data_IF_127837852444
#
_entry.id   IF_127837852444
#
_cell.length_a   1.000
_cell.length_b   1.000
_cell.length_c   1.000
_cell.angle_alpha   90.00
_cell.angle_beta   90.00
_cell.angle_gamma   90.00
#
_symmetry.space_group_name_H-M   'P 1'
#
loop_
_entity.id
_entity.type
_entity.pdbx_description
1 polymer ?
#
# COMPACT_ATOMS: atom_id res chain seq x y z
N UNK A 1 13.99 12.77 4.20
CA UNK A 1 13.28 11.17 3.68
C UNK A 1 12.11 11.56 2.89
N UNK A 2 11.29 12.26 2.64
CA UNK A 2 11.35 12.78 0.77
C UNK A 2 11.98 12.79 -0.29
N UNK A 3 13.19 13.00 -0.27
CA UNK A 3 13.97 12.99 -1.33
C UNK A 3 14.62 11.49 -1.76
N UNK A 4 14.53 10.38 -0.75
CA UNK A 4 15.57 9.85 -0.81
C UNK A 4 14.00 8.76 -1.52
N UNK A 5 13.27 8.63 -0.99
CA UNK A 5 11.96 7.98 -1.35
C UNK A 5 12.00 7.82 -2.65
N UNK A 6 11.36 9.75 -3.29
CA UNK A 6 11.45 9.73 -4.79
C UNK A 6 12.45 9.23 -5.70
N UNK A 7 13.80 9.31 -5.11
CA UNK A 7 14.88 8.72 -5.56
C UNK A 7 14.42 7.48 -5.74
N UNK A 8 14.40 6.82 -5.00
CA UNK A 8 13.96 5.09 -4.99
C UNK A 8 12.54 4.96 -6.06
N UNK A 9 11.40 5.19 -5.65
CA UNK A 9 10.58 4.86 -6.86
C UNK A 9 10.73 5.58 -7.88
N UNK A 10 12.06 6.31 -8.15
CA UNK A 10 11.87 6.65 -10.11
C UNK A 10 13.06 5.51 -10.34
N UNK A 11 14.18 4.84 -9.82
CA UNK A 11 14.54 3.57 -10.33
C UNK A 11 13.92 2.35 -10.66
N UNK A 12 12.20 2.58 -10.55
CA UNK A 12 11.20 1.53 -10.69
C UNK A 12 10.94 1.22 -11.89
N UNK A 13 11.19 3.48 -12.47
CA UNK A 13 10.12 3.76 -13.90
C UNK A 13 10.56 3.18 -14.98
N UNK A 14 10.33 2.38 -16.02
CA UNK A 14 10.90 2.45 -17.07
C UNK A 14 9.93 3.47 -18.62
N UNK A 15 10.90 3.54 -19.41
CA UNK A 15 10.19 4.31 -20.68
C UNK A 15 10.71 3.60 -21.92
N UNK A 16 9.72 3.06 -22.85
CA UNK A 16 9.70 2.65 -24.05
C UNK A 16 10.25 3.70 -25.21
N UNK A 17 10.86 3.51 -25.47
CA UNK A 17 11.29 4.62 -26.98
C UNK A 17 11.02 3.52 -28.34
N UNK A 18 10.48 3.79 -29.16
CA UNK A 18 10.39 3.41 -30.24
C UNK A 18 11.88 3.31 -30.95
N UNK A 19 11.55 1.75 -31.74
CA UNK A 19 12.58 1.54 -32.00
C UNK A 19 14.01 1.02 -31.54
N UNK A 20 14.08 1.29 -30.43
CA UNK A 20 15.37 1.04 -29.92
C UNK A 20 15.40 0.21 -28.63
N UNK A 21 14.44 0.07 -27.64
CA UNK A 21 13.53 -0.71 -27.15
C UNK A 21 13.42 -0.12 -25.35
N UNK A 22 12.91 -1.31 -24.30
CA UNK A 22 13.00 -0.42 -22.75
C UNK A 22 14.26 -0.31 -21.90
N UNK A 23 13.68 1.49 -21.11
CA UNK A 23 14.89 1.95 -20.75
C UNK A 23 14.63 2.31 -19.38
N UNK A 24 15.49 2.77 -18.38
CA UNK A 24 15.46 3.22 -17.14
C UNK A 24 15.06 4.57 -17.05
N UNK A 25 13.99 5.65 -16.89
CA UNK A 25 13.33 6.28 -16.04
C UNK A 25 14.14 7.24 -16.54
N UNK A 26 14.75 7.05 -15.04
CA UNK A 26 16.29 7.81 -14.56
C UNK A 26 17.32 7.96 -15.37
N UNK A 27 17.67 7.38 -16.31
CA UNK A 27 19.07 6.37 -16.71
C UNK A 27 18.83 5.80 -17.95
N UNK A 28 18.62 6.72 -19.36
CA UNK A 28 18.67 6.23 -20.62
C UNK A 28 19.66 5.00 -21.41
N UNK A 29 21.15 5.32 -20.32
CA UNK A 29 21.83 4.20 -20.62
C UNK A 29 21.63 2.68 -19.97
N UNK A 30 20.67 2.66 -19.22
CA UNK A 30 20.88 1.31 -18.79
C UNK A 30 19.07 0.58 -19.33
N UNK A 31 19.24 -0.13 -20.42
CA UNK A 31 18.77 -1.43 -20.92
C UNK A 31 17.55 -2.21 -19.83
N UNK A 32 16.04 -1.97 -19.81
CA UNK A 32 15.58 -2.35 -18.82
C UNK A 32 15.10 -4.35 -19.77
N UNK A 33 15.42 -4.42 -20.45
CA UNK A 33 15.33 -5.37 -21.68
C UNK A 33 16.40 -6.34 -21.03
N UNK A 34 17.10 -6.03 -20.54
CA UNK A 34 18.00 -7.10 -19.64
C UNK A 34 17.66 -7.98 -18.40
N UNK A 35 18.41 -9.41 -18.27
CA UNK A 35 17.93 -10.04 -17.56
C UNK A 35 18.31 -9.88 -16.05
N UNK A 36 19.46 -8.63 -15.69
CA UNK A 36 20.12 -8.48 -14.89
C UNK A 36 19.16 -7.57 -14.16
N UNK A 37 18.73 -6.41 -15.15
CA UNK A 37 17.91 -5.35 -14.99
C UNK A 37 16.46 -5.87 -13.79
N UNK A 38 15.69 -6.80 -14.80
CA UNK A 38 14.11 -7.85 -13.65
C UNK A 38 15.27 -8.30 -12.42
N UNK A 39 16.20 -8.77 -12.40
CA UNK A 39 16.35 -9.67 -10.76
C UNK A 39 16.83 -8.19 -9.97
N UNK A 40 17.46 -7.51 -10.79
CA UNK A 40 17.90 -6.42 -9.76
C UNK A 40 16.59 -5.61 -8.46
N UNK A 41 15.41 -5.11 -9.55
CA UNK A 41 14.00 -4.94 -10.05
C UNK A 41 13.41 -6.10 -8.75
N UNK A 42 13.33 -7.30 -8.82
CA UNK A 42 12.76 -8.57 -8.39
C UNK A 42 13.10 -8.26 -6.79
N UNK A 43 14.64 -8.34 -6.87
CA UNK A 43 15.59 -8.40 -5.46
C UNK A 43 15.08 -7.10 -4.36
N UNK A 44 14.86 -5.60 -5.25
CA UNK A 44 14.30 -4.29 -4.59
C UNK A 44 12.88 -4.56 -3.77
N UNK A 45 12.03 -5.47 -5.23
CA UNK A 45 10.90 -5.58 -4.29
C UNK A 45 10.59 -6.35 -3.51
N UNK A 46 11.39 -7.71 -3.56
CA UNK A 46 11.35 -8.44 -1.84
C UNK A 46 11.82 -7.79 -0.65
N UNK A 47 12.89 -7.15 -0.94
CA UNK A 47 13.49 -6.42 -0.35
C UNK A 47 12.13 -5.47 0.75
N UNK A 48 11.88 -4.54 -0.27
CA UNK A 48 10.59 -3.49 0.36
C UNK A 48 9.70 -4.60 1.04
N UNK A 49 9.07 -5.53 0.17
CA UNK A 49 7.86 -6.21 0.90
C UNK A 49 8.73 -6.90 2.46
N UNK A 50 9.42 -7.27 2.05
CA UNK A 50 9.67 -7.81 3.66
C UNK A 50 9.85 -6.80 4.75
N UNK A 51 10.31 -5.70 4.23
CA UNK A 51 10.78 -4.52 5.12
C UNK A 51 9.16 -4.22 5.74
N UNK A 52 8.19 -4.11 4.85
CA UNK A 52 7.16 -3.71 4.98
C UNK A 52 6.11 -4.95 5.74
N UNK A 53 6.38 -5.83 5.49
CA UNK A 53 5.52 -6.96 6.54
C UNK A 53 6.63 -6.94 7.74
N UNK A 54 7.73 -6.67 8.05
CA UNK A 54 8.52 -6.89 9.48
C UNK A 54 8.06 -5.88 10.06
N UNK A 55 7.83 -5.11 9.86
CA UNK A 55 7.17 -4.36 10.81
C UNK A 55 5.98 -4.00 11.64
N UNK A 56 4.88 -4.36 10.52
CA UNK A 56 3.63 -4.67 11.47
C UNK A 56 3.96 -6.48 12.27
N UNK A 57 4.66 -7.16 11.76
CA UNK A 57 5.06 -8.03 12.50
C UNK A 57 5.57 -8.29 13.56
N UNK A 58 6.49 -7.35 13.90
CA UNK A 58 7.58 -6.92 15.13
C UNK A 58 6.32 -6.22 15.98
N UNK A 59 5.64 -5.54 15.86
CA UNK A 59 4.28 -4.76 16.37
C UNK A 59 3.38 -5.83 16.59
N UNK A 60 2.78 -6.30 16.33
CA UNK A 60 1.64 -7.69 16.54
C UNK A 60 2.74 -8.55 17.29
N UNK A 61 3.57 -8.71 17.25
CA UNK A 61 4.34 -9.61 18.31
C UNK A 61 4.79 -9.15 19.97
N UNK A 62 4.96 -7.70 19.66
CA UNK A 62 5.07 -6.70 20.83
C UNK A 62 3.85 -6.41 21.56
N UNK A 63 2.72 -6.77 20.69
CA UNK A 63 1.22 -6.31 21.57
C UNK A 63 0.69 -7.29 22.11
N UNK A 64 1.05 -8.37 21.44
CA UNK A 64 0.51 -9.99 21.86
C UNK A 64 1.33 -10.32 23.23
N UNK A 65 2.61 -10.25 23.26
CA UNK A 65 3.54 -10.55 24.26
C UNK A 65 2.74 -9.60 25.76
N UNK A 66 2.21 -8.77 25.35
CA UNK A 66 1.78 -7.31 26.41
C UNK A 66 -0.03 -7.34 26.41
N UNK A 67 -0.60 -8.22 26.15
CA UNK A 67 -1.91 -7.80 25.74
C UNK A 67 -2.62 -7.58 27.01
N UNK A 68 -2.04 -8.26 27.95
CA UNK A 68 -2.76 -8.60 29.53
C UNK A 68 -2.56 -7.09 30.17
N UNK A 69 -1.48 -6.40 29.94
CA UNK A 69 -0.62 -5.19 29.95
C UNK A 69 -0.60 -3.56 29.39
N UNK A 70 -1.42 -3.94 28.09
CA UNK A 70 -2.39 -2.84 27.08
C UNK A 70 -3.10 -1.30 27.89
N UNK A 71 -3.43 -1.49 28.96
CA UNK A 71 -3.82 -0.70 29.85
C UNK A 71 -2.90 0.44 30.91
N UNK A 72 -1.64 -0.37 31.01
CA UNK A 72 -0.55 0.59 31.66
C UNK A 72 0.24 1.41 31.46
N UNK A 73 0.23 2.65 32.15
CA UNK A 73 0.52 4.04 31.69
C UNK A 73 1.94 4.08 30.52
N UNK A 74 2.75 3.14 31.28
CA UNK A 74 4.48 2.64 30.87
C UNK A 74 4.15 1.98 29.06
N UNK A 75 2.85 1.24 29.18
CA UNK A 75 2.81 0.57 27.92
C UNK A 75 2.37 1.25 26.56
N UNK A 76 1.15 2.00 26.98
CA UNK A 76 -0.06 3.19 26.59
C UNK A 76 1.24 4.35 26.13
N UNK A 77 1.96 5.10 26.74
CA UNK A 77 3.31 5.80 26.49
C UNK A 77 4.28 5.41 24.96
N UNK A 78 4.45 3.73 24.77
CA UNK A 78 4.99 3.55 24.51
C UNK A 78 4.55 2.83 22.79
N UNK A 79 3.52 2.46 22.66
CA UNK A 79 2.91 1.52 22.11
C UNK A 79 1.37 2.06 21.51
N UNK A 80 1.02 3.23 22.80
CA UNK A 80 -0.20 3.93 22.07
C UNK A 80 -0.78 3.86 21.03
N UNK A 81 0.56 4.14 19.85
CA UNK A 81 0.40 4.82 18.71
C UNK A 81 -0.56 3.55 18.00
N UNK A 82 -0.55 2.35 18.18
CA UNK A 82 -0.77 1.57 17.50
C UNK A 82 -1.87 0.45 17.81
N UNK A 83 -2.79 1.05 18.89
CA UNK A 83 -4.03 0.67 19.43
C UNK A 83 -4.62 1.79 20.36
N UNK A 84 -4.74 2.85 20.39
CA UNK A 84 -5.44 3.86 21.10
C UNK A 84 -6.42 4.60 19.88
N UNK A 85 -7.80 4.40 20.20
CA UNK A 85 -9.10 4.67 19.56
C UNK A 85 -9.43 3.34 19.35
N UNK A 86 -9.23 2.40 19.28
CA UNK A 86 -9.20 0.72 18.68
C UNK A 86 -10.21 -0.10 19.80
N UNK A 87 -11.65 -0.52 19.57
CA UNK A 87 -12.06 -1.59 20.80
C UNK A 87 -11.13 -2.28 21.06
N UNK A 88 -10.88 -3.10 22.47
CA UNK A 88 -9.82 -3.95 23.31
C UNK A 88 -9.92 -5.02 22.48
N UNK A 89 -11.19 -5.57 21.85
CA UNK A 89 -11.14 -6.70 21.05
C UNK A 89 -9.81 -6.94 19.24
N UNK A 90 -10.19 -5.94 19.42
CA UNK A 90 -9.44 -5.24 17.64
C UNK A 90 -8.45 -4.26 17.63
N UNK A 91 -7.68 -4.24 18.60
CA UNK A 91 -6.27 -4.23 18.99
C UNK A 91 -5.66 -4.11 17.75
N UNK A 92 -5.65 -5.20 16.90
CA UNK A 92 -5.05 -5.40 16.00
C UNK A 92 -5.15 -4.57 14.65
N UNK A 93 -6.10 -3.44 14.89
CA UNK A 93 -6.50 -3.42 13.66
C UNK A 93 -5.46 -1.83 12.86
N UNK A 94 -4.77 -1.53 13.36
CA UNK A 94 -3.55 -0.80 12.73
C UNK A 94 -3.00 -1.66 12.13
N UNK A 95 -2.42 -2.99 12.65
CA UNK A 95 -1.66 -3.55 11.26
C UNK A 95 -2.44 -3.98 10.26
N UNK A 96 -3.92 -4.43 10.22
CA UNK A 96 -4.54 -4.35 9.11
C UNK A 96 -4.58 -3.74 8.44
N UNK A 97 -4.95 -2.08 8.38
CA UNK A 97 -4.30 -0.96 8.10
C UNK A 97 -2.86 -0.74 7.43
N UNK A 98 -2.12 -1.09 8.00
CA UNK A 98 -0.54 -1.57 7.70
C UNK A 98 -0.60 -2.24 6.63
N UNK A 99 -1.07 -3.68 6.53
CA UNK A 99 -1.31 -4.51 5.53
C UNK A 99 -1.89 -3.95 4.05
N UNK A 100 -2.69 -3.50 4.63
CA UNK A 100 -3.80 -2.70 3.16
C UNK A 100 -2.62 -1.93 2.44
N UNK A 101 -2.38 -0.61 2.80
CA UNK A 101 -1.34 0.01 2.48
C UNK A 101 0.03 -0.75 1.79
N UNK A 102 0.40 -1.88 2.37
CA UNK A 102 1.31 -2.35 1.72
C UNK A 102 0.75 -3.38 0.47
N UNK A 103 -0.43 -4.02 0.58
CA UNK A 103 -1.13 -4.57 -0.93
C UNK A 103 -1.14 -3.44 -1.64
N UNK A 104 -1.91 -2.28 -1.75
CA UNK A 104 -1.89 -1.02 -2.59
C UNK A 104 -0.71 -0.72 -2.87
N UNK A 105 0.77 -0.87 -2.49
CA UNK A 105 1.84 -0.29 -2.70
C UNK A 105 2.52 -1.96 -4.10
N UNK A 106 2.17 -2.93 -3.57
CA UNK A 106 2.85 -4.04 -4.28
C UNK A 106 1.66 -4.20 -5.15
N UNK A 107 -0.01 -3.97 -5.66
CA UNK A 107 -0.44 -4.07 -6.57
C UNK A 107 0.51 -2.93 -7.70
N UNK A 108 0.62 -1.49 -7.25
CA UNK A 108 0.95 -0.40 -8.30
C UNK A 108 2.60 -1.00 -8.61
N UNK A 109 2.56 -1.83 -7.75
CA UNK A 109 4.52 -2.21 -8.33
C UNK A 109 5.03 -3.11 -9.46
N UNK A 110 4.22 -4.56 -8.92
CA UNK A 110 4.11 -5.75 -9.53
C UNK A 110 3.19 -5.65 -11.29
N UNK A 111 2.24 -4.61 -11.21
CA UNK A 111 1.58 -4.40 -12.08
C UNK A 111 2.32 -3.15 -12.93
N UNK A 112 3.33 -2.73 -13.68
CA UNK A 112 3.14 -1.11 -14.16
C UNK A 112 2.53 -1.25 -15.39
N UNK A 113 2.83 -2.79 -16.14
CA UNK A 113 2.26 -2.30 -17.92
C UNK A 113 1.22 -2.86 -17.91
N UNK A 114 0.45 -3.32 -16.73
CA UNK A 114 -1.58 -3.32 -16.75
C UNK A 114 -1.80 -2.61 -15.86
N UNK A 115 -2.02 -1.22 -16.26
CA UNK A 115 -2.68 -0.68 -15.15
C UNK A 115 -4.15 -0.27 -14.97
N UNK A 116 -4.80 -0.60 -15.89
CA UNK A 116 -6.43 -1.40 -15.81
C UNK A 116 -6.52 -2.48 -14.64
N UNK A 117 -5.85 -3.52 -14.45
CA UNK A 117 -5.83 -4.57 -13.86
C UNK A 117 -5.01 -4.22 -12.58
N UNK A 118 -4.34 -3.24 -12.35
CA UNK A 118 -3.85 -2.51 -11.25
C UNK A 118 -5.04 -2.33 -10.10
N UNK A 119 -5.42 -1.12 -11.33
CA UNK A 119 -6.78 -0.42 -10.65
C UNK A 119 -8.04 -1.34 -10.07
N UNK A 120 -8.34 -2.35 -11.11
CA UNK A 120 -9.49 -3.06 -10.26
C UNK A 120 -9.14 -3.69 -8.80
N UNK A 121 -7.55 -3.91 -8.78
CA UNK A 121 -6.88 -4.70 -7.81
C UNK A 121 -7.01 -4.37 -6.86
N UNK A 122 -6.76 -2.85 -6.55
CA UNK A 122 -6.97 -1.64 -5.64
C UNK A 122 -8.16 -1.12 -4.95
N UNK A 123 -8.84 -1.30 -6.18
CA UNK A 123 -10.64 -1.24 -5.78
C UNK A 123 -11.24 -2.25 -5.23
N UNK A 124 -10.82 -3.92 -5.10
CA UNK A 124 -11.26 -4.54 -4.73
C UNK A 124 -10.67 -4.47 -3.32
N UNK A 125 -8.93 -4.51 -2.94
CA UNK A 125 -9.07 -3.99 -1.75
C UNK A 125 -9.26 -3.44 -0.74
N UNK A 126 -9.66 -2.04 -1.90
CA UNK A 126 -10.42 -0.68 -0.68
C UNK A 126 -12.19 -1.24 -0.31
N UNK A 127 -12.71 -2.19 -1.52
CA UNK A 127 -14.00 -1.93 -1.29
C UNK A 127 -13.98 -3.65 -0.06
N UNK A 128 -13.73 -4.29 -0.31
CA UNK A 128 -13.05 -5.00 1.10
C UNK A 128 -12.84 -4.57 2.15
N UNK A 129 -11.64 -3.59 2.63
CA UNK A 129 -11.59 -3.00 3.45
C UNK A 129 -12.50 -1.83 3.92
N UNK A 130 -13.38 -1.44 3.29
CA UNK A 130 -14.50 -0.56 3.48
C UNK A 130 -15.74 -1.64 4.37
N UNK A 131 -16.32 -2.75 3.94
CA UNK A 131 -16.54 -3.65 4.28
C UNK A 131 -16.26 -4.02 5.51
N UNK A 132 -15.44 -4.66 5.62
CA UNK A 132 -14.39 -4.78 7.04
C UNK A 132 -14.86 -3.47 8.11
N UNK A 133 -14.68 -2.54 7.59
CA UNK A 133 -14.90 -0.89 8.63
C UNK A 133 -16.33 -0.89 9.40
N UNK A 134 -17.09 -1.38 8.45
CA UNK A 134 -18.63 -1.17 8.54
C UNK A 134 -19.25 -2.21 9.18
N UNK A 135 -19.00 -3.53 8.97
CA UNK A 135 -19.14 -5.03 9.79
C UNK A 135 -19.04 -4.81 10.63
N UNK A 136 -17.51 -4.48 10.95
CA UNK A 136 -16.69 -4.73 12.33
C UNK A 136 -16.94 -3.16 13.07
N UNK A 137 -17.46 -3.04 14.03
CA UNK A 137 -17.30 -1.62 15.31
C UNK A 137 -15.99 -1.77 15.51
N UNK A 138 -14.69 -1.81 14.78
CA UNK A 138 -13.49 -1.36 15.15
C UNK A 138 -12.85 -0.89 16.02
N UNK A 139 -13.47 0.84 15.75
CA UNK A 139 -13.25 1.94 16.50
C UNK A 139 -13.88 2.24 18.14
N UNK A 140 -13.59 2.79 18.64
CA UNK A 140 -14.62 3.26 20.16
C UNK A 140 -14.74 4.20 19.83
N UNK A 141 -14.43 5.20 19.45
CA UNK A 141 -15.26 6.53 18.75
C UNK A 141 -16.04 6.49 17.46
N UNK A 142 -16.98 7.18 17.22
CA UNK A 142 -17.66 6.78 15.91
C UNK A 142 -16.99 8.12 15.55
N UNK A 143 -16.67 8.71 15.62
CA UNK A 143 -15.18 10.25 14.94
C UNK A 143 -14.63 9.14 14.80
N UNK A 144 -13.58 8.88 14.79
CA UNK A 144 -12.54 7.80 14.49
C UNK A 144 -13.02 6.59 13.20
N UNK A 145 -14.02 5.99 13.01
CA UNK A 145 -14.68 5.33 12.30
C UNK A 145 -15.67 6.44 11.31
N UNK A 146 -15.72 7.32 11.54
CA UNK A 146 -16.38 8.44 10.47
C UNK A 146 -15.19 8.61 9.64
N UNK A 147 -14.22 9.20 10.01
CA UNK A 147 -12.96 9.59 9.34
C UNK A 147 -12.01 8.39 8.28
N UNK A 148 -12.45 7.05 9.04
CA UNK A 148 -11.82 5.94 7.84
C UNK A 148 -12.66 5.69 7.14
N UNK A 149 -14.00 5.93 6.82
CA UNK A 149 -15.22 5.36 5.81
C UNK A 149 -14.76 6.91 5.20
N UNK A 150 -15.02 7.70 5.26
CA UNK A 150 -14.77 8.78 4.03
C UNK A 150 -13.83 8.65 3.78
N UNK A 151 -12.41 8.44 4.46
CA UNK A 151 -10.87 8.55 3.66
C UNK A 151 -11.12 7.28 2.76
N UNK A 152 -11.93 6.38 2.63
CA UNK A 152 -12.30 4.75 2.11
C UNK A 152 -12.76 5.07 0.49
N UNK A 153 -13.90 5.96 0.93
CA UNK A 153 -14.23 5.72 0.17
C UNK A 153 -13.75 7.45 -0.85
N UNK A 154 -13.03 8.63 -0.48
CA UNK A 154 -12.49 9.12 -1.16
C UNK A 154 -11.47 8.55 -2.12
N UNK A 155 -10.78 7.92 -1.64
CA UNK A 155 -9.41 6.96 -2.60
C UNK A 155 -10.60 6.43 -3.27
N UNK A 156 -11.27 5.38 -3.35
CA UNK A 156 -12.43 4.56 -4.08
C UNK A 156 -12.95 5.30 -5.50
N UNK A 157 -13.60 6.57 -4.77
CA UNK A 157 -13.50 7.35 -6.17
C UNK A 157 -12.06 7.69 -6.99
N UNK A 158 -10.95 8.38 -5.97
CA UNK A 158 -10.16 8.44 -6.96
C UNK A 158 -9.29 7.42 -8.02
N UNK A 159 -9.83 6.13 -7.45
CA UNK A 159 -9.18 4.66 -8.17
C UNK A 159 -9.69 4.74 -9.26
N UNK A 160 -11.78 4.63 -9.08
CA UNK A 160 -12.80 4.65 -10.07
C UNK A 160 -12.24 5.83 -11.46
N UNK A 161 -12.25 7.01 -10.74
CA UNK A 161 -12.10 7.90 -12.04
C UNK A 161 -10.97 7.71 -12.87
N UNK A 162 -9.78 7.29 -11.98
CA UNK A 162 -8.26 6.82 -12.74
C UNK A 162 -8.59 5.63 -14.03
N UNK A 163 -9.40 4.79 -13.34
CA UNK A 163 -9.68 3.22 -14.07
C UNK A 163 -10.38 4.02 -15.35
N UNK A 164 -11.14 4.77 -15.34
CA UNK A 164 -12.22 5.69 -16.05
C UNK A 164 -11.22 5.94 -17.33
N UNK A 165 -10.36 6.88 -16.63
CA UNK A 165 -9.31 7.80 -17.69
C UNK A 165 -8.36 7.05 -18.64
N UNK A 166 -8.02 5.70 -17.63
CA UNK A 166 -7.38 5.14 -18.41
C UNK A 166 -7.99 4.33 -19.70
N UNK A 167 -9.70 3.62 -19.59
CA UNK A 167 -9.88 2.65 -20.66
C UNK A 167 -10.58 3.65 -21.57
N UNK A 168 -10.74 5.07 -21.32
CA UNK A 168 -11.57 6.11 -22.29
C UNK A 168 -10.06 6.19 -23.04
N UNK A 169 -8.87 6.18 -22.39
CA UNK A 169 -7.71 6.12 -23.38
C UNK A 169 -7.17 5.44 -24.53
N UNK A 170 -7.07 3.76 -24.15
CA UNK A 170 -7.22 3.04 -24.66
C UNK A 170 -8.65 2.49 -26.09
N UNK A 171 -9.33 3.20 -25.61
CA UNK A 171 -10.96 2.97 -26.78
C UNK A 171 -10.56 4.14 -27.97
N UNK A 172 -9.47 5.29 -27.57
CA UNK A 172 -9.30 6.31 -28.18
C UNK A 172 -8.10 5.84 -29.49
N UNK A 173 -7.40 5.06 -28.83
CA UNK A 173 -6.07 4.32 -29.40
C UNK A 173 -6.03 3.47 -30.50
N UNK A 174 -7.71 2.65 -30.20
CA UNK A 174 -8.06 1.87 -31.39
C UNK A 174 -8.88 2.15 -32.44
#
# INVERSE_FOLDING_TARGET
WMPTLTGALRMIRTTEIEDIGTYLYVDYSVQTNAASFKVYLTIILLGASMFTAYMPYVAFKALRERSETLTWMKTMTRYGFLYLGFNRERYYWELVVFMRKGMLVSIAVLLPDTPLLAAYLSVGVIQLSLALVLLLDVYERERHRRLETISLVVILISYNSGALMSSVRHAVSE
#
